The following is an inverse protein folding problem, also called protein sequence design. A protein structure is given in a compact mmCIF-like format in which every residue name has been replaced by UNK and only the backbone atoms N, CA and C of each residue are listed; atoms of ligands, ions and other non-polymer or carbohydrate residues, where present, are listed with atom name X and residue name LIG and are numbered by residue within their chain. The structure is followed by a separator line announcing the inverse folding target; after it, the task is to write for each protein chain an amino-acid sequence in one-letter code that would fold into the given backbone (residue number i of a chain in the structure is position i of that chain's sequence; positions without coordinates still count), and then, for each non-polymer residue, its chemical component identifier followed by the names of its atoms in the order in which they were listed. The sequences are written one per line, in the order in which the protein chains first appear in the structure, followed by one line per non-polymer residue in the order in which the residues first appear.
data_IF_250182470282
#
_entry.id   IF_250182470282
#
_cell.length_a   1.000
_cell.length_b   1.000
_cell.length_c   1.000
_cell.angle_alpha   90.00
_cell.angle_beta   90.00
_cell.angle_gamma   90.00
#
_symmetry.space_group_name_H-M   'P 1'
#
loop_
_entity.id
_entity.type
_entity.pdbx_description
1 polymer ?
#
# COMPACT_ATOMS: atom_id res chain seq x y z
N UNK A 1 4.31 -42.84 -60.59
CA UNK A 1 3.09 -42.81 -59.64
C UNK A 1 3.12 -42.30 -58.51
N UNK A 2 3.44 -41.05 -58.22
CA UNK A 2 4.13 -40.56 -56.75
C UNK A 2 2.65 -41.01 -55.52
N UNK A 3 3.27 -42.23 -54.64
CA UNK A 3 2.14 -41.47 -53.36
C UNK A 3 2.76 -40.73 -52.36
N UNK A 4 2.01 -39.35 -52.12
CA UNK A 4 2.13 -38.47 -51.14
C UNK A 4 1.93 -38.99 -50.16
N UNK A 5 2.65 -39.35 -49.02
CA UNK A 5 1.45 -39.31 -47.60
C UNK A 5 1.61 -38.28 -46.71
N UNK A 6 0.32 -38.02 -46.82
CA UNK A 6 -0.04 -36.77 -46.00
C UNK A 6 0.01 -37.46 -44.53
N UNK A 7 1.21 -36.88 -43.78
CA UNK A 7 0.81 -37.08 -42.32
C UNK A 7 0.42 -35.88 -41.84
N UNK A 8 -0.66 -35.88 -41.27
CA UNK A 8 -1.34 -34.73 -40.70
C UNK A 8 -0.92 -34.66 -39.24
N UNK A 9 -0.03 -33.44 -38.59
CA UNK A 9 0.26 -33.06 -37.51
C UNK A 9 -0.74 -31.95 -37.13
N UNK A 10 -1.40 -32.45 -36.00
CA UNK A 10 -2.71 -31.29 -35.15
C UNK A 10 -1.30 -30.78 -33.99
N UNK A 11 -0.91 -29.57 -35.01
CA UNK A 11 -0.59 -28.34 -33.56
C UNK A 11 -1.79 -28.23 -32.90
N UNK A 12 -1.40 -28.90 -31.54
CA UNK A 12 -2.27 -28.02 -30.70
C UNK A 12 -1.40 -26.90 -30.11
N UNK A 13 -2.00 -25.83 -30.76
CA UNK A 13 -1.92 -23.88 -30.18
C UNK A 13 -2.43 -24.13 -28.66
N UNK A 14 -1.57 -23.74 -28.23
CA UNK A 14 -2.19 -23.62 -26.62
C UNK A 14 -1.86 -22.22 -26.66
N UNK A 15 -3.56 -21.97 -26.74
CA UNK A 15 -3.37 -20.21 -26.10
C UNK A 15 -3.18 -20.58 -25.41
N UNK A 16 -1.86 -20.00 -24.63
CA UNK A 16 -1.81 -19.05 -23.13
C UNK A 16 -2.30 -17.53 -23.36
N UNK A 17 -3.87 -17.76 -22.68
CA UNK A 17 -4.24 -16.34 -22.14
C UNK A 17 -3.05 -15.35 -21.70
N UNK A 18 -1.95 -14.74 -22.13
CA UNK A 18 -1.69 -13.82 -21.63
C UNK A 18 -2.27 -12.38 -21.24
N UNK A 19 -3.11 -12.88 -20.13
CA UNK A 19 -3.19 -11.57 -19.27
C UNK A 19 -2.28 -10.95 -18.87
N UNK A 20 -2.57 -9.67 -19.91
CA UNK A 20 -1.55 -8.63 -19.70
C UNK A 20 -2.02 -8.03 -18.54
N UNK A 21 -1.22 -8.43 -17.10
CA UNK A 21 -1.52 -7.59 -16.01
C UNK A 21 -0.29 -6.20 -16.73
N UNK A 22 -1.52 -5.18 -15.89
CA UNK A 22 -0.84 -3.83 -16.12
C UNK A 22 0.32 -3.61 -15.41
N UNK A 23 1.42 -3.62 -16.21
CA UNK A 23 3.13 -3.46 -15.73
C UNK A 23 2.88 -1.82 -14.98
N UNK A 24 3.30 -1.87 -13.68
CA UNK A 24 3.78 -1.17 -12.91
C UNK A 24 5.29 -1.23 -12.29
N UNK A 25 5.61 -0.33 -11.61
CA UNK A 25 7.60 -0.14 -11.62
C UNK A 25 7.48 -0.53 -10.06
N UNK A 26 7.02 -0.22 -9.37
CA UNK A 26 6.90 -0.12 -7.14
C UNK A 26 5.75 -0.54 -6.58
N UNK A 27 6.38 -0.71 -5.30
CA UNK A 27 4.36 -0.34 -4.58
C UNK A 27 5.23 1.06 -3.67
N UNK A 28 3.70 1.34 -3.32
CA UNK A 28 4.09 2.22 -1.99
C UNK A 28 3.47 1.52 -1.05
N UNK A 29 4.52 0.80 0.22
CA UNK A 29 3.62 0.67 1.59
C UNK A 29 3.45 1.42 2.02
N UNK A 30 2.13 1.54 2.08
CA UNK A 30 1.61 2.44 3.02
C UNK A 30 1.56 2.20 4.81
N UNK A 31 1.87 2.82 5.63
CA UNK A 31 1.50 2.61 6.94
C UNK A 31 1.21 3.70 7.49
N UNK A 32 0.24 3.27 8.69
CA UNK A 32 -1.04 4.67 9.27
C UNK A 32 -1.17 4.53 10.76
N UNK A 33 -0.89 6.27 11.58
CA UNK A 33 -0.87 6.19 12.84
C UNK A 33 -2.31 6.13 13.62
N UNK A 34 -2.40 4.88 14.31
CA UNK A 34 -3.92 4.61 14.85
C UNK A 34 -4.14 6.21 15.46
N UNK A 35 -3.17 6.97 16.26
CA UNK A 35 -4.12 7.67 16.90
C UNK A 35 -4.36 9.34 16.01
N UNK A 36 -3.74 9.14 14.99
CA UNK A 36 -3.57 10.44 14.15
C UNK A 36 -4.94 10.01 12.86
N UNK A 37 -5.75 8.62 13.34
CA UNK A 37 -6.61 8.31 12.49
C UNK A 37 -7.68 8.58 13.34
N UNK A 38 -7.77 7.95 14.57
CA UNK A 38 -8.72 7.93 15.44
C UNK A 38 -9.10 9.25 16.00
N UNK A 39 -8.27 10.32 16.49
CA UNK A 39 -8.08 12.18 16.94
C UNK A 39 -8.61 13.04 15.73
N UNK A 40 -9.99 12.48 15.27
CA UNK A 40 -10.23 13.63 14.22
C UNK A 40 -11.54 13.48 14.12
N UNK A 41 -12.27 14.69 13.69
CA UNK A 41 -13.65 14.97 14.42
C UNK A 41 -15.18 13.93 13.45
N UNK A 42 -14.49 12.72 12.94
CA UNK A 42 -14.72 11.67 12.39
C UNK A 42 -15.24 10.37 13.44
N UNK A 43 -13.86 10.72 14.15
CA UNK A 43 -13.74 9.80 15.22
C UNK A 43 -12.82 7.92 14.36
N UNK A 44 -13.19 7.08 15.26
CA UNK A 44 -12.73 5.99 14.83
C UNK A 44 -13.19 4.64 15.50
N UNK A 45 -13.29 3.08 15.05
CA UNK A 45 -13.69 2.28 15.46
C UNK A 45 -12.85 1.58 16.02
N UNK A 46 -12.74 0.55 17.03
CA UNK A 46 -11.89 -0.96 17.44
C UNK A 46 -12.28 -1.96 16.77
N UNK A 47 -11.80 -2.73 16.21
CA UNK A 47 -12.39 -3.81 15.43
C UNK A 47 -12.48 -5.04 16.47
N UNK A 48 -12.99 -6.01 16.50
CA UNK A 48 -13.67 -7.10 17.09
C UNK A 48 -13.04 -7.40 17.99
N UNK A 49 -11.85 -7.74 17.58
CA UNK A 49 -10.10 -7.80 18.51
C UNK A 49 -10.05 -6.76 19.36
N UNK A 50 -10.58 -6.67 19.22
CA UNK A 50 -10.04 -4.96 20.51
C UNK A 50 -9.51 -3.82 19.73
N UNK A 51 -8.87 -2.78 21.18
CA UNK A 51 -8.14 -1.99 20.74
C UNK A 51 -6.51 -2.25 20.52
N UNK A 52 -6.42 -1.92 18.96
CA UNK A 52 -5.10 -2.09 18.36
C UNK A 52 -3.65 -1.46 19.01
N UNK A 53 -2.54 -2.53 19.02
CA UNK A 53 -0.90 -1.89 19.62
C UNK A 53 -1.00 -0.27 19.06
N UNK A 54 -0.58 0.63 20.07
CA UNK A 54 0.37 1.35 19.80
C UNK A 54 1.41 1.85 18.91
N UNK A 55 1.45 0.85 17.79
CA UNK A 55 2.06 1.14 16.49
C UNK A 55 1.31 1.13 15.52
N UNK A 56 2.10 1.27 14.44
CA UNK A 56 2.21 2.07 12.83
C UNK A 56 1.39 0.46 12.56
N UNK A 57 -0.21 1.14 11.64
CA UNK A 57 -0.58 0.07 10.86
C UNK A 57 -0.26 -0.13 9.77
N UNK A 58 -0.35 -1.12 9.15
CA UNK A 58 -0.46 -1.03 7.54
C UNK A 58 -1.51 -0.55 7.22
N UNK A 59 -1.74 0.41 5.97
CA UNK A 59 -3.02 0.77 4.90
C UNK A 59 -2.91 0.19 3.84
N UNK A 60 -2.11 -0.10 3.33
CA UNK A 60 -1.63 -0.76 2.46
C UNK A 60 -0.75 -0.91 1.37
N UNK A 61 -0.53 -1.76 0.67
CA UNK A 61 0.43 -2.38 -0.90
C UNK A 61 0.46 -1.69 -1.91
N UNK A 62 0.49 -1.03 -2.30
CA UNK A 62 -0.10 0.05 -3.95
C UNK A 62 0.68 -0.20 -4.84
N UNK A 63 0.72 -0.96 -5.68
CA UNK A 63 1.51 -0.75 -6.88
C UNK A 63 1.08 0.32 -7.75
N UNK A 64 2.17 0.94 -8.50
CA UNK A 64 2.44 2.33 -8.70
C UNK A 64 2.98 2.13 -9.94
N UNK A 65 2.76 3.88 -10.63
CA UNK A 65 3.73 3.79 -11.57
C UNK A 65 4.97 5.27 -11.52
N UNK A 66 6.16 4.93 -12.10
CA UNK A 66 6.98 5.76 -11.82
C UNK A 66 6.87 7.12 -12.41
N UNK A 67 5.95 7.00 -13.82
CA UNK A 67 5.69 7.74 -14.78
C UNK A 67 4.12 7.66 -14.59
N UNK A 68 3.11 8.80 -14.52
CA UNK A 68 1.87 8.96 -14.82
C UNK A 68 1.41 8.77 -16.22
N UNK A 69 0.46 7.51 -16.77
CA UNK A 69 0.40 7.00 -17.86
C UNK A 69 -0.69 8.13 -18.11
N UNK A 70 -1.13 8.51 -19.46
CA UNK A 70 -2.32 8.62 -20.03
C UNK A 70 -3.18 8.41 -20.21
N UNK A 71 -4.32 8.15 -20.31
CA UNK A 71 -5.78 7.40 -21.13
C UNK A 71 -5.20 6.86 -21.86
N UNK A 72 -4.63 7.26 -23.26
CA UNK A 72 -4.29 7.23 -24.54
C UNK A 72 -3.20 5.83 -24.56
N UNK A 73 -2.15 5.97 -23.42
CA UNK A 73 -1.15 5.14 -23.50
C UNK A 73 -1.85 3.90 -22.66
N UNK A 74 -2.66 3.81 -21.85
CA UNK A 74 -3.34 2.74 -21.12
C UNK A 74 -4.51 1.70 -22.09
N UNK A 75 -5.30 2.67 -23.05
CA UNK A 75 -6.11 1.83 -23.56
C UNK A 75 -5.52 2.03 -25.30
N UNK A 76 -4.30 2.33 -25.64
CA UNK A 76 -3.83 2.09 -26.89
C UNK A 76 -4.39 3.21 -27.88
N UNK A 77 -5.02 4.20 -27.67
CA UNK A 77 -6.22 4.56 -28.30
C UNK A 77 -5.85 6.09 -28.68
N UNK A 78 -5.90 6.90 -29.83
CA UNK A 78 -4.72 8.09 -30.27
C UNK A 78 -4.97 9.27 -28.85
N UNK A 79 -3.95 10.02 -28.37
CA UNK A 79 -4.54 11.04 -27.15
C UNK A 79 -5.69 12.13 -26.86
N UNK A 80 -5.73 12.18 -28.76
CA UNK A 80 -7.11 13.31 -29.11
C UNK A 80 -8.21 13.10 -28.72
N UNK A 81 -8.52 12.14 -28.02
CA UNK A 81 -10.11 11.99 -26.99
C UNK A 81 -9.85 12.35 -26.02
N UNK A 82 -8.63 11.57 -25.68
CA UNK A 82 -8.71 11.71 -24.15
C UNK A 82 -8.18 13.25 -23.32
N UNK A 83 -9.40 13.89 -22.50
CA UNK A 83 -8.97 15.46 -21.67
C UNK A 83 -7.53 15.53 -20.97
N UNK A 84 -6.69 14.75 -21.37
CA UNK A 84 -5.43 15.16 -20.18
C UNK A 84 -5.18 14.06 -19.10
N UNK A 85 -6.32 13.42 -18.86
CA UNK A 85 -6.17 12.96 -17.53
C UNK A 85 -5.30 11.81 -16.81
N UNK A 86 -3.97 11.90 -16.42
CA UNK A 86 -3.14 10.70 -16.41
C UNK A 86 -3.66 10.14 -15.25
N UNK A 87 -3.45 8.66 -15.64
CA UNK A 87 -3.43 7.74 -13.92
C UNK A 87 -2.26 7.56 -14.00
N UNK A 88 -1.87 7.26 -12.65
CA UNK A 88 -0.57 7.29 -11.73
C UNK A 88 -0.01 5.93 -10.78
N UNK A 89 -1.15 5.01 -10.81
CA UNK A 89 -1.04 3.50 -10.46
C UNK A 89 -1.84 2.80 -11.30
N UNK A 90 -2.11 1.23 -11.54
CA UNK A 90 -3.19 0.68 -11.92
C UNK A 90 -4.18 0.26 -10.46
N UNK A 91 -5.42 0.27 -10.68
CA UNK A 91 -6.68 -0.32 -9.70
C UNK A 91 -7.40 -1.00 -10.44
N UNK A 92 -8.10 -2.29 -9.59
CA UNK A 92 -9.28 -3.34 -9.64
C UNK A 92 -8.52 -3.85 -11.24
N UNK A 93 -7.55 -4.59 -11.28
CA UNK A 93 -7.08 -4.83 -12.86
C UNK A 93 -7.77 -6.47 -13.08
N UNK A 94 -8.39 -6.96 -12.43
CA UNK A 94 -8.73 -8.42 -12.24
C UNK A 94 -10.51 -7.99 -11.49
N UNK A 95 -11.06 -9.41 -11.10
CA UNK A 95 -12.55 -9.18 -10.59
C UNK A 95 -12.31 -10.56 -9.32
N UNK A 96 -10.94 -10.88 -9.20
CA UNK A 96 -10.55 -11.90 -8.28
C UNK A 96 -11.02 -11.16 -6.87
N UNK A 97 -11.89 -12.05 -5.80
CA UNK A 97 -12.60 -11.76 -4.93
C UNK A 97 -11.03 -12.32 -3.87
N UNK A 98 -11.27 -11.63 -2.69
CA UNK A 98 -10.21 -12.60 -2.16
C UNK A 98 -10.70 -13.69 -1.43
N UNK A 99 -9.88 -14.78 -1.12
CA UNK A 99 -10.26 -15.92 -0.53
C UNK A 99 -9.75 -16.21 0.93
N UNK A 100 -10.43 -16.12 1.60
CA UNK A 100 -9.98 -16.47 3.18
C UNK A 100 -8.74 -17.43 3.40
N UNK A 101 -9.14 -18.75 2.69
CA UNK A 101 -8.32 -19.58 3.30
C UNK A 101 -6.82 -19.68 2.36
N UNK A 102 -6.33 -18.57 1.09
CA UNK A 102 -5.53 -18.49 0.90
C UNK A 102 -4.98 -17.74 1.95
N UNK A 103 -5.20 -16.84 2.36
CA UNK A 103 -4.40 -16.17 3.66
C UNK A 103 -4.53 -16.41 5.25
N UNK A 104 -5.41 -17.78 5.34
CA UNK A 104 -6.04 -18.37 6.89
C UNK A 104 -4.46 -18.89 7.44
N UNK A 105 -3.63 -18.64 7.29
CA UNK A 105 -1.98 -19.00 8.16
C UNK A 105 -1.83 -17.33 8.35
N UNK A 106 -2.04 -16.08 7.51
CA UNK A 106 -1.98 -15.03 8.11
C UNK A 106 -2.95 -13.78 8.57
N UNK A 107 -3.94 -14.36 8.94
CA UNK A 107 -5.37 -13.56 9.48
C UNK A 107 -4.93 -13.45 10.87
N UNK A 108 -4.22 -13.72 11.69
CA UNK A 108 -3.97 -13.17 13.07
C UNK A 108 -2.77 -12.32 13.36
N UNK A 109 -1.71 -12.34 12.06
CA UNK A 109 -1.05 -11.35 11.49
C UNK A 109 -1.75 -10.36 11.21
N UNK A 110 -2.42 -10.24 9.81
CA UNK A 110 -3.36 -9.66 9.76
C UNK A 110 -4.45 -8.59 10.85
N UNK A 111 -5.06 -9.20 11.55
CA UNK A 111 -5.93 -8.62 12.68
C UNK A 111 -5.02 -7.52 13.67
N UNK A 112 -3.38 -8.35 13.82
CA UNK A 112 -2.72 -7.00 14.84
C UNK A 112 -1.77 -5.98 14.32
N UNK A 113 -1.94 -6.43 12.84
CA UNK A 113 -0.97 -5.25 12.24
C UNK A 113 -1.65 -4.75 10.85
N UNK A 114 -2.76 -5.03 10.19
CA UNK A 114 -3.98 -4.44 9.33
C UNK A 114 -4.77 -4.46 9.79
N UNK A 115 -5.44 -3.63 10.75
CA UNK A 115 -6.99 -3.72 11.23
C UNK A 115 -7.57 -2.44 10.51
N UNK A 116 -8.61 -2.16 10.17
CA UNK A 116 -9.50 -1.67 10.33
C UNK A 116 -9.78 -0.54 11.08
N UNK A 117 -10.20 0.67 11.43
CA UNK A 117 -10.31 1.67 12.15
C UNK A 117 -11.81 2.38 11.77
N UNK A 118 -12.04 1.80 10.68
CA UNK A 118 -13.56 2.38 10.44
C UNK A 118 -14.62 1.80 10.64
N UNK A 119 -15.41 2.59 11.44
CA UNK A 119 -16.66 2.44 11.77
C UNK A 119 -18.19 1.46 10.89
N UNK A 120 -17.74 2.08 9.68
CA UNK A 120 -18.59 1.63 8.77
C UNK A 120 -17.88 0.49 7.82
N UNK A 121 -18.48 -0.64 8.16
CA UNK A 121 -17.93 -2.13 7.43
C UNK A 121 -17.12 -3.30 8.83
N UNK A 122 -16.57 -2.40 9.74
CA UNK A 122 -16.66 -2.45 11.50
C UNK A 122 -15.74 -4.11 11.05
N UNK A 123 -15.25 -4.65 10.06
CA UNK A 123 -14.90 -6.28 10.04
C UNK A 123 -13.20 -5.76 9.34
N UNK A 124 -11.88 -6.47 9.77
CA UNK A 124 -10.57 -6.43 9.03
C UNK A 124 -11.10 -6.85 7.90
N UNK A 125 -11.60 -8.24 7.55
CA UNK A 125 -11.42 -8.67 6.54
C UNK A 125 -12.36 -7.91 5.42
N UNK A 126 -13.35 -6.99 5.30
CA UNK A 126 -13.91 -6.14 4.30
C UNK A 126 -12.68 -4.67 3.87
N UNK A 127 -12.08 -4.77 4.83
CA UNK A 127 -10.52 -3.53 4.33
C UNK A 127 -9.81 -4.57 4.04
N UNK A 128 -9.49 -5.74 4.04
CA UNK A 128 -8.39 -6.81 3.21
C UNK A 128 -9.04 -7.10 2.03
N UNK A 129 -10.17 -7.34 1.96
CA UNK A 129 -10.84 -7.70 0.64
C UNK A 129 -10.92 -6.64 -0.38
N UNK A 130 -11.20 -5.14 0.14
CA UNK A 130 -11.05 -4.15 -0.38
C UNK A 130 -9.12 -3.68 -1.43
N UNK A 131 -8.55 -3.70 -0.12
CA UNK A 131 -6.80 -3.47 -0.41
C UNK A 131 -6.85 -4.77 -1.29
N UNK A 132 -7.24 -5.76 -1.26
CA UNK A 132 -6.85 -6.69 -2.45
C UNK A 132 -7.36 -6.79 -3.68
N UNK A 133 -9.18 -6.54 -4.09
CA UNK A 133 -9.56 -5.91 -4.94
C UNK A 133 -8.57 -4.79 -6.13
N UNK A 134 -8.71 -3.70 -5.03
CA UNK A 134 -8.41 -2.70 -5.91
C UNK A 134 -6.74 -2.50 -6.36
N UNK A 135 -6.12 -3.07 -5.05
CA UNK A 135 -4.34 -2.82 -5.88
C UNK A 135 -3.58 -4.26 -5.25
N UNK A 136 -4.16 -5.46 -4.87
CA UNK A 136 -3.39 -6.19 -4.71
C UNK A 136 -4.02 -7.23 -6.09
N UNK A 137 -4.66 -7.66 -6.72
CA UNK A 137 -4.96 -7.78 -8.15
C UNK A 137 -3.96 -7.15 -9.15
N UNK A 138 -3.55 -6.12 -8.73
CA UNK A 138 -2.64 -5.70 -9.86
C UNK A 138 -1.13 -5.55 -9.46
N UNK A 139 -0.71 -6.78 -8.34
CA UNK A 139 0.79 -6.57 -7.92
C UNK A 139 1.45 -7.33 -8.07
N UNK A 140 1.13 -8.38 -9.17
CA UNK A 140 1.83 -9.76 -9.42
C UNK A 140 2.02 -10.86 -8.76
N UNK A 141 1.38 -10.35 -7.39
CA UNK A 141 1.57 -11.41 -6.57
C UNK A 141 0.00 -12.44 -6.52
N UNK A 142 0.36 -13.49 -5.77
CA UNK A 142 -0.91 -13.72 -5.62
C UNK A 142 -1.39 -13.72 -4.18
N UNK A 143 -2.57 -13.72 -3.80
CA UNK A 143 -3.11 -13.50 -2.21
C UNK A 143 -2.04 -13.19 -1.23
N UNK A 144 -1.73 -15.27 -0.78
CA UNK A 144 -0.81 -14.96 0.36
C UNK A 144 0.34 -13.99 0.23
N UNK A 145 0.87 -14.30 -1.14
CA UNK A 145 2.12 -13.32 -1.30
C UNK A 145 1.98 -11.94 -0.95
N UNK A 146 0.79 -11.51 -1.38
CA UNK A 146 0.72 -9.90 -1.42
C UNK A 146 0.60 -9.35 0.03
N UNK A 147 -0.09 -9.89 0.75
CA UNK A 147 -0.14 -9.72 2.52
C UNK A 147 1.13 -10.52 3.53
N UNK A 148 2.04 -11.12 2.96
CA UNK A 148 2.33 -11.87 3.49
C UNK A 148 3.71 -11.02 3.44
N UNK A 149 4.11 -10.35 2.20
CA UNK A 149 5.32 -9.48 1.41
C UNK A 149 5.24 -7.93 2.41
N UNK A 150 3.51 -7.56 2.52
CA UNK A 150 3.45 -6.45 3.21
C UNK A 150 3.58 -6.26 4.99
N UNK A 151 3.18 -7.27 5.20
CA UNK A 151 3.39 -8.07 7.14
C UNK A 151 5.12 -8.03 6.95
N UNK A 152 5.46 -8.61 6.38
CA UNK A 152 6.99 -8.98 6.40
C UNK A 152 8.09 -7.52 6.23
N UNK A 153 7.23 -6.40 5.51
CA UNK A 153 8.14 -5.33 5.25
C UNK A 153 7.75 -4.60 6.45
N UNK A 154 6.36 -4.74 7.03
CA UNK A 154 6.45 -3.94 8.29
C UNK A 154 7.27 -4.46 9.29
N UNK A 155 7.26 -5.54 9.39
CA UNK A 155 7.96 -6.15 10.53
C UNK A 155 9.57 -5.96 10.83
N UNK A 156 10.36 -5.94 9.59
CA UNK A 156 11.96 -5.49 9.21
C UNK A 156 11.37 -4.26 9.60
N UNK A 157 10.92 -3.31 9.12
CA UNK A 157 11.43 -1.71 9.18
C UNK A 157 10.11 -1.46 9.95
N UNK A 158 9.93 -1.70 10.98
CA UNK A 158 9.24 -1.12 12.62
C UNK A 158 8.96 0.59 12.45
N UNK A 159 8.53 0.83 12.00
CA UNK A 159 8.57 3.04 12.13
C UNK A 159 8.08 3.20 13.55
N UNK A 160 7.80 2.49 13.95
CA UNK A 160 7.51 3.13 15.57
C UNK A 160 8.54 3.09 16.36
N UNK A 161 9.55 1.58 16.23
CA UNK A 161 10.61 1.30 16.77
C UNK A 161 11.36 2.58 16.44
N UNK A 162 11.42 2.55 14.85
CA UNK A 162 12.85 3.00 14.13
C UNK A 162 12.54 5.14 14.53
N UNK A 163 11.47 5.55 15.01
CA UNK A 163 11.16 6.90 15.54
C UNK A 163 11.51 6.86 16.70
N UNK A 164 11.08 5.65 17.88
CA UNK A 164 11.43 5.78 19.06
C UNK A 164 12.56 5.72 19.54
N UNK A 165 13.67 5.22 18.75
CA UNK A 165 15.36 4.98 19.08
C UNK A 165 15.68 6.85 18.67
N UNK A 166 15.23 7.49 18.23
CA UNK A 166 15.55 9.28 18.03
C UNK A 166 14.55 9.95 19.02
N UNK A 167 14.16 9.59 19.76
CA UNK A 167 13.25 9.85 20.89
C UNK A 167 11.91 10.27 20.61
N UNK A 168 11.71 10.29 19.20
CA UNK A 168 10.33 10.78 18.20
C UNK A 168 9.34 9.48 19.07
N UNK A 169 8.35 9.85 20.04
CA UNK A 169 7.57 8.97 20.53
C UNK A 169 6.10 9.58 20.64
N UNK A 170 5.36 8.65 20.85
CA UNK A 170 3.72 9.37 20.69
C UNK A 170 3.36 10.13 21.83
N UNK A 171 2.97 11.70 21.61
CA UNK A 171 2.30 12.72 22.64
C UNK A 171 1.55 13.43 21.87
N UNK A 172 0.67 14.20 22.79
CA UNK A 172 -0.54 15.23 22.91
C UNK A 172 0.13 16.14 22.98
N UNK A 173 1.01 16.59 23.79
CA UNK A 173 1.93 18.09 24.15
C UNK A 173 3.14 18.40 23.38
N UNK A 174 3.73 17.22 22.52
CA UNK A 174 4.79 17.92 21.95
C UNK A 174 5.00 17.41 20.45
N UNK A 175 5.64 18.31 19.33
CA UNK A 175 5.77 18.57 18.21
C UNK A 175 7.15 18.01 17.72
N UNK A 176 7.34 17.84 16.62
CA UNK A 176 8.67 16.61 16.15
C UNK A 176 8.63 17.60 14.20
N UNK A 177 9.98 18.04 14.32
CA UNK A 177 10.15 18.98 13.19
C UNK A 177 9.72 17.61 11.54
N UNK A 178 9.31 17.81 10.36
CA UNK A 178 9.68 16.67 9.26
C UNK A 178 10.91 16.50 9.14
N UNK A 179 11.45 17.48 9.12
CA UNK A 179 12.68 16.99 9.19
C UNK A 179 13.57 15.72 10.02
N UNK A 180 13.03 15.71 11.46
CA UNK A 180 13.75 14.72 12.11
C UNK A 180 12.97 13.41 12.13
N UNK A 181 11.73 13.57 11.77
CA UNK A 181 11.46 12.34 11.42
C UNK A 181 11.34 11.53 9.69
N UNK A 182 11.99 12.45 8.79
CA UNK A 182 12.59 11.73 7.55
C UNK A 182 13.78 11.23 7.63
N UNK A 183 14.55 12.15 8.31
CA UNK A 183 15.90 11.93 8.96
C UNK A 183 15.82 10.66 9.73
N UNK A 184 15.39 10.38 10.72
CA UNK A 184 14.66 9.27 11.27
C UNK A 184 14.52 8.00 10.80
N UNK A 185 13.38 7.99 9.95
CA UNK A 185 13.33 7.05 8.85
C UNK A 185 14.46 6.33 7.98
N UNK A 186 14.77 7.47 7.68
CA UNK A 186 15.92 7.43 6.52
C UNK A 186 17.18 6.66 7.35
N UNK A 187 17.35 7.18 8.22
CA UNK A 187 18.76 6.43 8.71
C UNK A 187 18.09 4.77 9.20
N UNK A 188 16.99 4.88 9.87
CA UNK A 188 16.69 3.30 10.69
C UNK A 188 16.10 2.46 9.39
N UNK A 189 15.86 2.84 8.40
CA UNK A 189 15.20 1.99 7.56
C UNK A 189 16.38 2.30 5.80
N UNK A 190 17.43 2.97 5.81
CA UNK A 190 17.88 3.41 4.45
C UNK A 190 17.52 3.78 3.65
N UNK A 191 16.28 4.26 3.73
CA UNK A 191 15.58 4.96 2.57
C UNK A 191 14.26 6.29 2.98
N UNK A 192 14.41 7.13 2.25
CA UNK A 192 13.29 8.16 2.77
C UNK A 192 11.75 7.77 2.58
N UNK A 193 10.87 8.26 3.32
CA UNK A 193 9.50 8.27 2.95
C UNK A 193 8.45 9.07 2.60
N UNK A 194 7.67 9.15 2.36
CA UNK A 194 6.81 10.04 2.00
C UNK A 194 5.68 10.34 3.08
N UNK A 195 5.88 11.28 3.77
CA UNK A 195 4.83 12.04 5.35
C UNK A 195 3.26 12.18 4.32
N UNK A 196 2.59 12.09 5.52
CA UNK A 196 0.86 12.63 4.77
C UNK A 196 0.78 12.59 6.32
N UNK A 197 0.03 13.85 6.50
CA UNK A 197 -0.34 14.42 7.66
C UNK A 197 -1.85 14.65 7.35
N UNK A 198 -2.88 14.64 8.23
CA UNK A 198 -4.24 14.76 8.80
C UNK A 198 -4.28 16.76 9.87
N UNK A 199 -5.55 16.41 10.18
CA UNK A 199 -5.87 17.92 11.16
C UNK A 199 -6.64 16.80 11.98
N UNK A 200 -5.82 16.72 13.60
CA UNK A 200 -7.17 16.67 14.98
C UNK A 200 -8.26 17.38 15.28
N UNK A 201 -8.77 17.04 15.96
CA UNK A 201 -10.32 17.64 16.33
C UNK A 201 -9.95 19.26 16.35
N UNK A 202 -8.96 19.73 17.24
CA UNK A 202 -8.69 20.55 17.87
C UNK A 202 -7.77 21.33 16.40
N UNK A 203 -7.38 20.96 15.64
CA UNK A 203 -7.00 21.38 14.85
C UNK A 203 -5.35 21.50 14.42
N UNK A 204 -4.83 20.93 15.24
CA UNK A 204 -3.18 20.43 14.92
C UNK A 204 -2.59 19.78 13.82
N UNK A 205 -1.70 19.95 13.20
CA UNK A 205 -1.23 19.07 12.10
C UNK A 205 -0.54 17.53 12.89
N UNK A 206 -1.00 16.60 12.54
CA UNK A 206 -0.20 15.58 12.93
C UNK A 206 0.22 14.33 11.83
N UNK A 207 1.19 13.44 11.79
CA UNK A 207 1.59 12.56 11.31
C UNK A 207 0.19 11.58 10.98
N UNK A 208 0.02 11.23 9.84
CA UNK A 208 -0.88 10.67 9.69
C UNK A 208 -0.95 9.24 8.72
N UNK A 209 0.19 9.13 7.61
CA UNK A 209 0.45 7.84 6.96
C UNK A 209 2.04 8.08 6.74
N UNK A 210 2.44 7.12 6.73
CA UNK A 210 4.07 6.84 5.99
C UNK A 210 4.29 6.00 4.77
N UNK A 211 4.54 6.36 4.08
CA UNK A 211 5.08 6.03 2.34
C UNK A 211 6.32 5.48 1.90
N UNK A 212 6.53 4.28 2.30
CA UNK A 212 7.94 3.88 1.54
C UNK A 212 7.58 3.17 0.49
N UNK A 213 8.73 3.47 -0.32
CA UNK A 213 8.66 2.29 -1.80
C UNK A 213 9.63 1.35 -1.56
N UNK A 214 8.98 0.31 -2.72
CA UNK A 214 9.63 -1.33 -2.55
C UNK A 214 9.57 -1.67 -4.10
N UNK A 215 9.88 -2.10 -4.07
CA UNK A 215 10.47 -2.96 -5.33
C UNK A 215 9.39 -3.94 -6.11
N UNK A 216 9.55 -4.07 -7.22
CA UNK A 216 8.32 -4.76 -8.23
C UNK A 216 7.89 -6.49 -7.38
N UNK A 217 9.27 -6.83 -6.74
CA UNK A 217 8.85 -7.96 -6.42
C UNK A 217 8.31 -8.26 -5.02
N UNK A 218 7.75 -6.83 -4.58
CA UNK A 218 7.67 -6.60 -2.99
C UNK A 218 8.63 -7.15 -2.05
N UNK A 219 10.17 -7.47 -2.38
CA UNK A 219 10.69 -7.55 -1.30
C UNK A 219 11.93 -6.77 -0.28
N UNK A 220 11.97 -5.58 -1.13
CA UNK A 220 12.86 -5.17 -0.53
C UNK A 220 12.25 -3.69 -0.67
N UNK A 221 13.08 -2.59 0.27
CA UNK A 221 12.69 -1.23 -0.04
C UNK A 221 13.59 -0.32 -0.80
N UNK A 222 13.03 0.47 -1.39
CA UNK A 222 14.01 1.27 -2.16
C UNK A 222 13.86 2.44 -2.50
N UNK A 223 14.53 3.63 -3.33
CA UNK A 223 14.35 4.98 -3.01
C UNK A 223 13.03 5.11 -3.70
N UNK A 224 12.30 6.27 -3.24
CA UNK A 224 11.05 6.57 -4.23
C UNK A 224 11.65 6.83 -5.43
N UNK A 225 11.10 6.51 -6.75
CA UNK A 225 11.29 6.64 -8.25
C UNK A 225 10.89 8.16 -8.38
N UNK A 226 9.60 8.48 -7.25
CA UNK A 226 8.73 9.84 -7.92
C UNK A 226 9.22 11.07 -6.55
N UNK A 227 8.98 12.11 -6.80
CA UNK A 227 9.24 13.22 -6.09
C UNK A 227 8.87 12.50 -4.72
N UNK A 228 8.96 12.63 -3.12
CA UNK A 228 8.30 12.44 -1.85
C UNK A 228 7.92 14.00 -1.37
N UNK A 229 6.63 14.30 -1.90
CA UNK A 229 6.05 15.09 -1.39
C UNK A 229 4.83 14.75 -0.85
N UNK A 230 4.57 15.51 0.37
CA UNK A 230 3.93 15.32 1.25
C UNK A 230 2.57 16.73 1.35
N UNK A 231 1.97 16.36 2.45
CA UNK A 231 1.65 17.78 3.15
C UNK A 231 1.42 18.43 4.10
N UNK A 232 2.38 17.96 4.84
CA UNK A 232 2.65 18.03 6.08
C UNK A 232 3.02 19.59 6.21
N UNK A 233 3.02 20.17 7.24
CA UNK A 233 4.02 21.69 7.63
C UNK A 233 5.12 21.47 8.72
N UNK A 234 6.07 22.12 8.69
CA UNK A 234 7.49 22.00 9.03
C UNK A 234 7.13 21.11 10.75
N UNK A 235 6.34 21.57 11.38
CA UNK A 235 6.36 20.39 12.62
C UNK A 235 4.58 19.32 12.47
N UNK A 236 4.68 18.29 13.35
CA UNK A 236 3.73 17.65 13.39
C UNK A 236 3.64 16.92 14.81
N UNK A 237 2.37 16.31 14.90
CA UNK A 237 2.26 15.84 16.15
C UNK A 237 2.03 14.35 15.74
N UNK A 238 2.38 13.20 16.81
CA UNK A 238 1.70 11.86 16.65
C UNK A 238 1.21 11.81 18.15
N UNK A 239 0.04 11.59 17.82
CA UNK A 239 -0.79 11.87 18.87
C UNK A 239 -0.62 10.64 19.51
N UNK A 240 -1.46 10.61 21.01
CA UNK A 240 -1.48 9.27 21.78
C UNK A 240 -2.20 8.24 20.89
N UNK A 241 -2.07 6.86 21.31
CA UNK A 241 -3.35 6.29 20.54
C UNK A 241 -3.84 5.39 22.10
#
# INVERSE_FOLDING_TARGET
MKLVVVLSALLLLSLAAVSSAEEFDFFYLVQQWPGSFCDTKTGCCFPDTGKPATDFSIHGMWPNYAKCKTQGELDGVIEMVTKGKKKCWPEFCNSEPLQLWEIKDLVKELDANWPTLACKGGKSIEFWSHEWEKHGTCSDLGQHGYFAAALGLKARHNLTAVLADTGIVPSDSETYSLSSINDAIKEGTGFAAKLECNRGVAGEVQLYQVYQCVDRSGENLIDCPVPVQGNCKNRVQLPAF
#
